data_IF_846285022665
#
_entry.id   IF_846285022665
#
_cell.length_a   1.000
_cell.length_b   1.000
_cell.length_c   1.000
_cell.angle_alpha   90.00
_cell.angle_beta   90.00
_cell.angle_gamma   90.00
#
_symmetry.space_group_name_H-M   'P 1'
#
loop_
_entity.id
_entity.type
_entity.pdbx_description
1 polymer ?
#
# COMPACT_ATOMS: atom_id res chain seq x y z
N UNK A 1 17.61 -58.22 41.18
CA UNK A 1 17.10 -58.08 40.32
C UNK A 1 16.70 -56.85 39.51
N UNK A 2 17.55 -55.93 38.95
CA UNK A 2 17.68 -54.68 38.63
C UNK A 2 16.44 -54.13 37.14
N UNK A 3 15.51 -54.25 36.49
CA UNK A 3 15.16 -53.89 35.60
C UNK A 3 14.10 -52.49 35.40
N UNK A 4 14.23 -51.97 36.04
CA UNK A 4 13.26 -50.72 35.66
C UNK A 4 13.82 -50.03 34.87
N UNK A 5 13.98 -50.48 33.35
CA UNK A 5 13.97 -49.84 32.32
C UNK A 5 13.90 -48.18 32.42
N UNK A 6 14.43 -47.23 32.12
CA UNK A 6 13.82 -46.11 32.49
C UNK A 6 12.59 -45.40 31.72
N UNK A 7 11.59 -45.63 31.70
CA UNK A 7 10.41 -45.71 30.95
C UNK A 7 11.03 -43.78 30.47
N UNK A 8 10.81 -43.57 28.82
CA UNK A 8 10.99 -42.50 28.19
C UNK A 8 9.47 -41.49 28.55
N UNK A 9 10.20 -40.66 29.48
CA UNK A 9 8.94 -39.32 29.88
C UNK A 9 8.46 -38.80 28.55
N UNK A 10 9.05 -38.85 27.58
CA UNK A 10 8.13 -38.03 26.16
C UNK A 10 7.34 -38.60 25.57
N UNK A 11 6.92 -39.96 25.98
CA UNK A 11 6.14 -41.26 24.96
C UNK A 11 4.65 -41.24 26.35
N UNK A 12 4.07 -40.73 25.51
CA UNK A 12 2.77 -41.21 26.62
C UNK A 12 1.96 -42.66 26.30
N UNK A 13 1.24 -43.08 27.22
CA UNK A 13 0.56 -44.10 26.91
C UNK A 13 -1.21 -43.79 26.23
N UNK A 14 -1.51 -42.52 26.65
CA UNK A 14 -3.17 -42.24 26.24
C UNK A 14 -3.03 -41.51 25.31
N UNK A 15 -3.40 -41.60 24.01
CA UNK A 15 -4.08 -40.68 23.10
C UNK A 15 -3.41 -41.09 21.70
N UNK A 16 -3.32 -42.55 21.45
CA UNK A 16 -2.89 -42.74 20.26
C UNK A 16 -1.36 -42.50 20.19
N UNK A 17 -0.62 -42.00 21.05
CA UNK A 17 0.89 -41.42 20.68
C UNK A 17 1.85 -42.64 20.54
N UNK A 18 1.70 -43.69 21.08
CA UNK A 18 2.45 -44.98 20.92
C UNK A 18 2.14 -45.89 20.08
N UNK A 19 0.80 -45.85 19.30
CA UNK A 19 0.20 -46.31 17.94
C UNK A 19 0.90 -45.74 17.10
N UNK A 20 1.02 -43.77 17.01
CA UNK A 20 1.66 -43.36 15.70
C UNK A 20 3.42 -43.44 15.65
N UNK A 21 4.07 -43.99 17.64
CA UNK A 21 5.52 -44.44 17.32
C UNK A 21 5.46 -45.65 16.65
N UNK A 22 4.69 -46.57 17.17
CA UNK A 22 5.01 -48.09 16.45
C UNK A 22 4.76 -47.53 15.18
N UNK A 23 3.97 -47.13 14.38
CA UNK A 23 3.93 -46.74 12.56
C UNK A 23 5.27 -45.55 12.27
N UNK A 24 5.52 -45.22 12.97
CA UNK A 24 6.55 -44.29 12.59
C UNK A 24 7.97 -45.47 12.96
N UNK A 25 7.84 -45.83 13.43
CA UNK A 25 9.34 -47.22 13.52
C UNK A 25 9.16 -48.19 12.72
N UNK A 26 8.12 -48.59 12.46
CA UNK A 26 7.95 -49.50 11.39
C UNK A 26 7.99 -48.90 9.88
N UNK A 27 7.97 -47.34 9.82
CA UNK A 27 8.26 -46.70 8.55
C UNK A 27 9.68 -46.19 8.19
N UNK A 28 10.45 -46.69 9.49
CA UNK A 28 11.88 -46.10 9.43
C UNK A 28 12.93 -46.93 7.93
N UNK A 29 13.21 -46.09 7.48
CA UNK A 29 14.14 -46.24 6.33
C UNK A 29 15.12 -46.80 6.69
N UNK A 30 15.55 -46.54 7.67
CA UNK A 30 17.25 -47.32 8.06
C UNK A 30 17.13 -49.03 7.96
N UNK A 31 17.30 -49.93 6.97
CA UNK A 31 17.51 -51.35 7.10
C UNK A 31 18.17 -51.65 8.25
N UNK A 32 19.00 -51.29 9.07
CA UNK A 32 19.85 -51.33 10.55
C UNK A 32 18.82 -51.35 11.32
N UNK A 33 18.17 -50.66 11.44
CA UNK A 33 16.96 -50.15 12.63
C UNK A 33 16.24 -51.06 12.71
N UNK A 34 15.41 -51.38 11.55
CA UNK A 34 14.40 -51.99 10.48
C UNK A 34 14.42 -53.19 10.87
N UNK A 35 15.50 -54.21 10.65
CA UNK A 35 16.31 -55.59 11.20
C UNK A 35 15.98 -55.94 12.41
N UNK A 36 16.54 -54.72 13.46
CA UNK A 36 16.57 -55.00 15.01
C UNK A 36 14.94 -54.58 15.38
N UNK A 37 14.47 -53.89 14.74
CA UNK A 37 13.15 -53.42 15.50
C UNK A 37 12.13 -54.95 15.10
N UNK A 38 12.55 -55.28 13.92
CA UNK A 38 12.08 -56.82 13.43
C UNK A 38 11.99 -58.44 14.40
N UNK A 39 13.63 -58.08 14.75
CA UNK A 39 13.85 -59.30 16.03
C UNK A 39 13.07 -59.20 17.35
N UNK A 40 13.37 -57.57 17.35
CA UNK A 40 12.31 -57.12 18.61
C UNK A 40 11.25 -57.18 18.84
N UNK A 41 10.09 -57.55 18.04
CA UNK A 41 8.87 -57.41 17.75
C UNK A 41 8.02 -58.26 16.93
N UNK A 42 9.49 -59.43 17.08
CA UNK A 42 9.02 -61.01 16.16
C UNK A 42 7.95 -61.49 17.56
N UNK A 43 6.44 -61.93 16.66
CA UNK A 43 5.69 -62.48 17.87
C UNK A 43 5.09 -61.98 19.10
N UNK A 44 5.45 -60.48 19.11
CA UNK A 44 4.54 -59.81 20.09
C UNK A 44 3.70 -58.76 19.35
N UNK A 45 2.71 -58.88 20.45
CA UNK A 45 1.72 -57.52 20.03
C UNK A 45 1.94 -56.29 20.03
N UNK A 46 1.18 -55.44 19.37
CA UNK A 46 1.24 -53.97 19.31
C UNK A 46 1.10 -53.25 20.58
N UNK A 47 1.72 -53.27 21.35
CA UNK A 47 1.25 -52.59 22.76
C UNK A 47 2.16 -51.30 23.57
N UNK A 48 2.07 -50.83 23.89
CA UNK A 48 2.68 -49.41 24.82
C UNK A 48 4.11 -49.94 25.26
N UNK A 49 4.14 -50.66 26.18
CA UNK A 49 5.33 -51.43 27.10
C UNK A 49 5.80 -51.91 25.86
N UNK A 50 5.66 -52.69 24.90
CA UNK A 50 6.45 -53.34 23.52
C UNK A 50 7.40 -51.98 23.05
N UNK A 51 6.43 -51.08 22.67
CA UNK A 51 7.16 -49.79 22.09
C UNK A 51 8.31 -49.35 23.14
N UNK A 52 8.14 -49.38 24.13
CA UNK A 52 8.94 -49.01 25.08
C UNK A 52 9.88 -49.29 25.26
N UNK A 53 9.90 -51.11 25.76
CA UNK A 53 11.52 -51.72 25.23
C UNK A 53 11.80 -52.14 24.10
N UNK A 54 11.26 -51.89 22.91
CA UNK A 54 12.11 -51.66 21.78
C UNK A 54 13.06 -50.07 21.43
N UNK A 55 12.17 -49.06 22.40
CA UNK A 55 12.92 -47.96 22.52
C UNK A 55 14.35 -48.24 23.42
N UNK A 56 14.11 -48.76 24.32
CA UNK A 56 15.11 -48.87 24.99
C UNK A 56 16.31 -49.84 24.55
N UNK A 57 16.41 -50.42 23.91
CA UNK A 57 16.84 -51.68 23.14
C UNK A 57 17.33 -51.01 21.82
N UNK A 58 17.06 -49.71 21.15
CA UNK A 58 17.59 -49.33 19.99
C UNK A 58 18.83 -48.41 21.19
N UNK A 59 18.74 -47.80 22.07
CA UNK A 59 19.17 -47.09 22.96
C UNK A 59 20.69 -47.72 23.30
N UNK A 60 20.77 -48.98 23.83
CA UNK A 60 21.87 -49.58 23.20
C UNK A 60 23.46 -48.99 21.73
N UNK A 61 22.53 -49.40 21.07
CA UNK A 61 23.64 -48.87 19.79
C UNK A 61 23.49 -47.49 19.73
N UNK A 62 24.27 -46.74 19.30
CA UNK A 62 24.64 -45.41 18.93
C UNK A 62 23.64 -44.90 17.47
N UNK A 63 23.61 -46.02 16.96
CA UNK A 63 22.49 -45.34 15.82
C UNK A 63 21.10 -45.53 16.20
N UNK A 64 20.79 -46.20 16.89
CA UNK A 64 19.45 -47.05 17.72
C UNK A 64 19.30 -45.15 18.60
N UNK A 65 20.01 -44.71 19.11
CA UNK A 65 20.00 -43.57 19.89
C UNK A 65 19.79 -42.32 19.23
N UNK A 66 20.48 -42.07 17.76
CA UNK A 66 20.23 -41.27 16.67
C UNK A 66 18.82 -41.63 16.28
N UNK A 67 18.10 -42.60 16.17
CA UNK A 67 16.86 -43.05 15.72
C UNK A 67 15.85 -42.20 16.52
N UNK A 68 16.42 -42.58 18.02
CA UNK A 68 15.24 -42.07 18.87
C UNK A 68 15.36 -41.04 19.22
N UNK A 69 16.23 -39.99 19.01
CA UNK A 69 15.91 -38.38 18.69
C UNK A 69 15.30 -38.32 17.89
N UNK A 70 15.37 -38.68 16.30
CA UNK A 70 14.47 -38.97 15.63
C UNK A 70 13.12 -38.89 15.71
N UNK A 71 13.12 -40.19 16.13
CA UNK A 71 11.52 -40.24 16.52
C UNK A 71 10.85 -39.57 17.83
N UNK A 72 11.49 -38.69 18.73
CA UNK A 72 11.47 -37.90 19.91
C UNK A 72 10.61 -36.41 18.96
N UNK A 73 12.13 -36.04 18.18
CA UNK A 73 12.02 -34.95 17.24
C UNK A 73 10.58 -34.95 16.52
N UNK A 74 10.32 -35.99 15.82
CA UNK A 74 9.04 -36.14 14.68
C UNK A 74 7.53 -36.16 15.86
N UNK A 75 7.94 -37.04 17.11
CA UNK A 75 6.39 -37.02 17.19
C UNK A 75 6.15 -35.29 18.10
N UNK A 76 7.44 -34.76 18.37
CA UNK A 76 7.19 -33.44 19.10
C UNK A 76 6.28 -32.70 17.98
N UNK A 77 6.76 -32.52 16.71
CA UNK A 77 6.39 -32.14 15.51
C UNK A 77 5.01 -32.10 15.38
N UNK A 78 4.54 -34.31 15.25
CA UNK A 78 3.18 -34.52 15.45
C UNK A 78 2.00 -33.87 16.39
N UNK A 79 2.85 -33.47 17.61
CA UNK A 79 1.98 -33.18 18.44
C UNK A 79 1.50 -31.30 18.12
N UNK A 80 2.24 -31.12 17.72
CA UNK A 80 2.62 -29.98 17.39
C UNK A 80 1.47 -29.40 16.38
N UNK A 81 1.36 -30.24 15.08
CA UNK A 81 0.64 -30.50 14.14
C UNK A 81 -1.04 -30.75 14.05
N UNK A 82 -0.79 -31.98 14.92
CA UNK A 82 -1.98 -32.35 15.87
C UNK A 82 -2.76 -31.39 15.96
N UNK A 83 -2.06 -30.29 17.61
CA UNK A 83 -2.80 -29.63 18.29
C UNK A 83 -3.10 -28.13 17.16
N UNK A 84 -2.45 -28.08 16.40
CA UNK A 84 -2.80 -26.83 15.28
C UNK A 84 -4.11 -26.64 14.61
N UNK A 85 -4.33 -28.68 14.06
CA UNK A 85 -5.37 -28.88 13.58
C UNK A 85 -6.71 -28.85 14.45
N UNK A 86 -6.75 -29.16 15.75
CA UNK A 86 -7.54 -28.74 16.61
C UNK A 86 -8.33 -27.05 16.49
N UNK A 87 -6.95 -26.15 16.45
CA UNK A 87 -7.41 -25.11 16.23
C UNK A 87 -7.59 -24.06 15.43
N UNK A 88 -8.26 -25.08 14.12
CA UNK A 88 -8.34 -24.46 13.03
C UNK A 88 -7.35 -24.15 12.44
N UNK A 89 -5.98 -23.87 12.92
CA UNK A 89 -4.63 -23.66 12.04
C UNK A 89 -3.56 -24.52 11.42
N UNK A 90 -4.08 -24.65 9.71
CA UNK A 90 -3.13 -25.39 8.67
C UNK A 90 -1.94 -24.68 8.63
N UNK A 91 -0.78 -25.24 8.66
CA UNK A 91 0.49 -24.35 8.12
C UNK A 91 0.12 -24.98 6.30
N UNK A 92 0.30 -24.18 5.83
CA UNK A 92 0.50 -23.59 4.47
C UNK A 92 2.04 -23.53 4.06
N UNK A 93 2.19 -24.68 3.20
CA UNK A 93 3.58 -24.29 2.54
C UNK A 93 3.33 -23.67 0.94
N UNK A 94 4.26 -22.66 0.90
CA UNK A 94 4.62 -21.81 -0.55
C UNK A 94 5.82 -21.70 -1.31
N UNK A 95 5.98 -22.06 -2.20
CA UNK A 95 7.04 -21.40 -2.70
C UNK A 95 7.35 -20.05 -3.68
N UNK A 96 8.76 -19.56 -2.87
CA UNK A 96 8.83 -18.26 -3.60
C UNK A 96 9.92 -18.29 -4.33
N UNK A 97 10.58 -17.26 -4.90
CA UNK A 97 11.66 -17.12 -5.60
C UNK A 97 12.57 -16.37 -4.47
N UNK A 98 13.87 -16.51 -4.90
CA UNK A 98 15.03 -16.73 -3.60
C UNK A 98 14.86 -15.13 -3.30
N UNK A 99 14.70 -14.43 -4.36
CA UNK A 99 15.06 -12.93 -4.22
C UNK A 99 13.37 -12.06 -3.56
N UNK A 100 12.30 -12.98 -3.89
CA UNK A 100 11.22 -12.30 -2.90
C UNK A 100 11.48 -12.57 -1.53
N UNK A 101 11.71 -13.95 -1.51
CA UNK A 101 11.95 -14.40 -0.06
C UNK A 101 13.29 -13.68 1.04
N UNK A 102 14.31 -13.56 0.35
CA UNK A 102 15.51 -12.41 0.62
C UNK A 102 14.84 -10.96 1.11
N UNK A 103 14.30 -10.13 -0.03
CA UNK A 103 13.38 -9.02 0.61
C UNK A 103 12.48 -9.05 1.54
N UNK A 104 11.78 -9.97 1.72
CA UNK A 104 11.14 -10.31 2.63
C UNK A 104 11.74 -10.43 3.68
N UNK A 105 12.26 -10.84 3.73
CA UNK A 105 13.20 -11.52 5.73
C UNK A 105 13.78 -10.21 6.07
N UNK A 106 14.37 -9.13 5.05
CA UNK A 106 15.47 -8.22 5.54
C UNK A 106 14.02 -7.25 5.52
N UNK A 107 12.94 -6.97 5.32
CA UNK A 107 11.91 -6.26 5.56
C UNK A 107 11.19 -6.67 7.23
N UNK A 108 11.21 -7.58 7.05
CA UNK A 108 10.83 -8.33 8.13
C UNK A 108 11.50 -7.99 9.46
N UNK A 109 12.86 -8.42 9.23
CA UNK A 109 13.95 -7.78 10.22
C UNK A 109 14.34 -6.93 10.14
N UNK A 110 13.99 -5.35 9.63
CA UNK A 110 14.12 -3.72 10.16
C UNK A 110 12.81 -3.62 10.57
N UNK A 111 11.71 -4.06 10.60
CA UNK A 111 10.44 -3.94 11.22
C UNK A 111 10.37 -4.83 12.53
N UNK A 112 11.02 -5.61 12.74
CA UNK A 112 11.25 -6.25 13.93
C UNK A 112 9.82 -7.10 13.91
N UNK A 113 9.53 -7.43 12.79
CA UNK A 113 8.37 -8.45 12.29
C UNK A 113 8.64 -10.01 12.48
N UNK A 114 7.55 -11.15 11.96
CA UNK A 114 7.46 -11.92 11.45
C UNK A 114 7.21 -12.15 10.22
N UNK A 115 7.59 -12.22 9.01
CA UNK A 115 7.47 -12.92 8.07
C UNK A 115 6.06 -12.92 7.38
N UNK A 116 5.07 -13.46 8.65
CA UNK A 116 4.14 -13.52 8.52
C UNK A 116 2.91 -12.92 8.78
N UNK A 117 3.77 -12.02 9.78
CA UNK A 117 2.91 -10.86 10.12
C UNK A 117 2.87 -9.49 9.11
N UNK A 118 4.56 -9.62 8.54
CA UNK A 118 3.92 -8.46 7.41
C UNK A 118 3.42 -9.12 6.08
N UNK A 119 3.35 -10.29 5.59
CA UNK A 119 2.43 -10.32 5.03
C UNK A 119 1.08 -10.08 5.44
N UNK A 120 0.58 -10.19 6.05
CA UNK A 120 -0.33 -9.76 6.66
C UNK A 120 -0.95 -8.19 6.78
N UNK A 121 0.29 -7.72 7.50
CA UNK A 121 -0.17 -5.89 7.19
C UNK A 121 0.61 -5.49 5.63
N UNK A 122 0.59 -6.21 4.62
CA UNK A 122 0.57 -6.04 3.31
C UNK A 122 -0.09 -5.80 2.84
N UNK A 123 -1.11 -7.17 2.97
CA UNK A 123 -2.04 -7.67 2.10
C UNK A 123 -3.33 -6.44 2.74
N UNK A 124 -3.40 -6.50 4.18
CA UNK A 124 -4.25 -5.26 4.40
C UNK A 124 -4.53 -3.99 4.42
N UNK A 125 -2.74 -3.53 4.05
CA UNK A 125 -2.38 -2.12 3.91
C UNK A 125 -2.46 -1.94 1.93
N UNK A 126 -2.78 -2.84 1.80
CA UNK A 126 -2.64 -3.28 0.15
C UNK A 126 -4.36 -2.43 -0.71
N UNK A 127 -5.45 -3.20 0.27
CA UNK A 127 -6.68 -2.63 -0.36
C UNK A 127 -7.05 -1.18 0.87
N UNK A 128 -6.65 -0.96 1.56
CA UNK A 128 -6.62 0.68 1.66
C UNK A 128 -5.52 1.55 1.16
N UNK A 129 -4.55 1.09 0.68
CA UNK A 129 -3.94 1.89 -0.02
C UNK A 129 -4.93 2.48 -1.67
N UNK A 130 -4.78 0.75 -1.88
CA UNK A 130 -5.51 1.24 -3.52
C UNK A 130 -7.51 2.20 -3.17
N UNK A 131 -7.68 1.79 -2.25
CA UNK A 131 -8.70 3.23 -1.84
C UNK A 131 -8.36 4.37 -1.78
N UNK A 132 -7.35 4.29 -1.06
CA UNK A 132 -7.20 5.80 -0.16
C UNK A 132 -6.17 6.40 -2.51
N UNK A 133 -5.62 5.35 -3.19
CA UNK A 133 -5.21 5.90 -4.02
C UNK A 133 -6.54 6.08 -5.17
N UNK A 134 -7.36 5.67 -5.43
CA UNK A 134 -8.81 6.23 -6.18
C UNK A 134 -9.95 7.29 -5.18
N UNK A 135 -9.86 7.52 -4.35
CA UNK A 135 -10.04 8.46 -3.56
C UNK A 135 -9.44 9.62 -3.96
N UNK A 136 -8.31 9.73 -3.65
CA UNK A 136 -7.29 10.83 -3.61
C UNK A 136 -7.56 11.45 -5.49
N UNK A 137 -7.74 10.49 -6.25
CA UNK A 137 -7.59 10.64 -7.88
C UNK A 137 -9.10 11.03 -8.21
N UNK A 138 -10.58 10.92 -7.18
CA UNK A 138 -11.65 11.13 -7.87
C UNK A 138 -11.26 12.45 -7.18
N UNK A 139 -10.80 13.04 -5.82
CA UNK A 139 -10.99 14.57 -5.91
C UNK A 139 -10.03 15.71 -6.55
N UNK A 140 -9.18 14.95 -7.08
CA UNK A 140 -8.49 15.47 -8.17
C UNK A 140 -8.74 15.84 -9.25
N UNK A 141 -9.70 14.49 -9.88
CA UNK A 141 -10.13 14.96 -11.10
C UNK A 141 -11.46 16.00 -10.37
N UNK A 142 -12.19 15.92 -9.62
CA UNK A 142 -13.36 16.96 -9.21
C UNK A 142 -12.85 18.39 -8.95
N UNK A 143 -11.69 18.67 -8.50
CA UNK A 143 -10.90 19.93 -8.45
C UNK A 143 -10.55 20.49 -9.61
N UNK A 144 -9.41 19.81 -10.93
CA UNK A 144 -10.35 19.95 -12.30
C UNK A 144 -11.21 20.33 -12.51
N UNK A 145 -12.12 19.71 -12.76
CA UNK A 145 -13.40 20.43 -13.10
C UNK A 145 -14.45 21.37 -12.75
N UNK A 146 -13.96 21.61 -11.52
CA UNK A 146 -13.98 23.06 -10.86
C UNK A 146 -13.66 23.83 -11.11
N UNK A 147 -12.15 23.81 -11.05
CA UNK A 147 -11.42 24.64 -11.85
C UNK A 147 -11.51 25.21 -13.93
N UNK A 148 -11.92 24.44 -14.47
CA UNK A 148 -12.54 24.23 -15.81
C UNK A 148 -13.47 25.03 -15.94
N UNK A 149 -14.78 25.21 -14.76
CA UNK A 149 -15.73 25.49 -15.09
C UNK A 149 -15.68 26.93 -14.81
N UNK A 150 -14.63 27.23 -13.40
CA UNK A 150 -14.41 28.92 -12.90
C UNK A 150 -13.09 29.57 -14.43
N UNK A 151 -12.44 28.95 -14.92
CA UNK A 151 -12.22 29.46 -15.90
C UNK A 151 -12.96 30.23 -17.14
N UNK A 152 -14.06 29.07 -17.54
CA UNK A 152 -15.15 29.20 -18.39
C UNK A 152 -15.52 30.11 -18.09
N UNK A 153 -16.20 30.56 -16.88
CA UNK A 153 -16.89 31.44 -16.30
C UNK A 153 -16.00 33.16 -15.88
N UNK A 154 -15.09 33.36 -15.78
CA UNK A 154 -13.91 34.21 -16.31
C UNK A 154 -13.97 34.60 -17.23
N UNK A 155 -13.79 34.02 -18.07
CA UNK A 155 -13.63 34.00 -20.18
C UNK A 155 -14.80 34.44 -20.52
N UNK A 156 -15.98 34.46 -19.89
CA UNK A 156 -16.97 34.78 -20.77
C UNK A 156 -17.58 36.06 -19.97
N UNK A 157 -17.10 36.50 -18.76
CA UNK A 157 -17.07 37.48 -18.02
C UNK A 157 -16.27 38.68 -18.50
N UNK A 158 -15.26 38.27 -19.20
CA UNK A 158 -14.09 39.39 -19.65
C UNK A 158 -14.79 39.24 -20.70
N UNK A 159 -15.30 38.35 -21.74
CA UNK A 159 -15.61 38.56 -23.02
C UNK A 159 -16.66 39.82 -23.16
N UNK A 160 -18.04 39.67 -22.30
CA UNK A 160 -18.73 40.66 -22.44
C UNK A 160 -18.49 41.79 -21.71
N UNK A 161 -17.53 41.98 -20.84
CA UNK A 161 -16.75 43.46 -20.62
C UNK A 161 -16.18 44.08 -21.58
N UNK A 162 -14.97 43.01 -22.58
CA UNK A 162 -14.68 44.01 -23.72
C UNK A 162 -15.73 43.89 -24.65
N UNK A 163 -16.74 43.15 -24.85
CA UNK A 163 -17.54 43.64 -26.14
C UNK A 163 -18.56 45.23 -25.17
N UNK A 164 -19.01 45.35 -24.19
CA UNK A 164 -19.16 46.66 -24.07
C UNK A 164 -18.15 47.54 -23.62
N UNK A 165 -16.95 47.83 -23.30
CA UNK A 165 -15.75 48.39 -23.40
C UNK A 165 -15.58 48.93 -25.08
N UNK A 166 -15.50 47.96 -26.02
CA UNK A 166 -16.27 48.10 -27.35
C UNK A 166 -17.11 49.22 -27.68
N UNK A 167 -18.35 48.61 -27.64
CA UNK A 167 -19.24 49.88 -28.02
C UNK A 167 -19.20 51.20 -27.23
N UNK A 168 -18.82 51.00 -25.65
CA UNK A 168 -18.60 52.48 -25.21
C UNK A 168 -17.43 53.54 -26.09
N UNK A 169 -16.07 52.33 -26.56
CA UNK A 169 -15.10 53.35 -27.50
C UNK A 169 -15.83 53.90 -29.07
N UNK A 170 -16.97 52.63 -29.25
CA UNK A 170 -16.95 53.57 -30.74
C UNK A 170 -18.21 54.56 -30.88
N UNK A 171 -18.95 54.61 -29.55
CA UNK A 171 -20.02 56.07 -29.24
C UNK A 171 -19.30 57.06 -28.83
N UNK A 172 -18.07 56.58 -28.22
CA UNK A 172 -17.34 58.36 -28.17
C UNK A 172 -16.12 58.68 -29.40
N UNK A 173 -15.91 57.24 -30.58
CA UNK A 173 -15.32 58.14 -31.27
C UNK A 173 -16.38 58.54 -32.68
N UNK A 174 -17.93 58.06 -32.50
CA UNK A 174 -18.83 58.18 -33.43
C UNK A 174 -18.95 59.75 -32.90
N UNK A 175 -19.06 59.90 -31.65
CA UNK A 175 -19.21 61.43 -31.00
C UNK A 175 -18.07 62.48 -31.50
N UNK A 176 -16.76 61.95 -31.24
CA UNK A 176 -16.39 62.62 -31.74
C UNK A 176 -15.94 63.20 -33.26
N UNK A 177 -15.95 61.58 -34.21
CA UNK A 177 -16.52 62.12 -35.70
C UNK A 177 -16.86 62.76 -35.99
N UNK A 178 -18.38 63.23 -35.52
CA UNK A 178 -19.25 63.76 -35.64
C UNK A 178 -18.88 65.15 -35.46
N UNK A 179 -18.21 65.42 -34.33
CA UNK A 179 -17.95 66.79 -34.03
C UNK A 179 -16.98 67.37 -35.00
N UNK A 180 -15.91 66.64 -35.31
CA UNK A 180 -14.86 67.29 -36.09
C UNK A 180 -15.25 67.20 -37.98
N UNK A 181 -16.69 66.39 -38.45
CA UNK A 181 -17.33 66.67 -39.49
C UNK A 181 -17.86 67.97 -39.58
N UNK A 182 -18.79 68.51 -38.29
CA UNK A 182 -19.48 69.80 -38.32
C UNK A 182 -18.52 70.70 -38.41
N UNK A 183 -17.48 70.66 -37.58
CA UNK A 183 -16.91 71.91 -37.37
C UNK A 183 -16.00 72.38 -37.98
N UNK A 184 -15.46 71.64 -38.96
CA UNK A 184 -14.18 72.15 -40.07
C UNK A 184 -13.17 72.87 -39.40
N UNK A 185 -13.01 73.02 -37.79
CA UNK A 185 -12.29 73.20 -36.92
C UNK A 185 -11.47 72.35 -35.88
N UNK A 186 -10.46 72.69 -35.76
CA UNK A 186 -9.27 71.74 -34.48
C UNK A 186 -10.05 72.14 -33.59
N UNK A 187 -10.59 73.06 -32.78
CA UNK A 187 -11.35 73.14 -31.55
C UNK A 187 -12.65 73.46 -31.36
N UNK A 188 -13.61 73.12 -31.17
CA UNK A 188 -14.87 73.63 -30.60
C UNK A 188 -14.45 74.79 -29.49
N UNK A 189 -15.14 76.21 -29.69
CA UNK A 189 -15.06 76.80 -29.22
C UNK A 189 -15.76 76.82 -27.30
N UNK A 190 -14.90 75.91 -26.51
CA UNK A 190 -15.24 75.88 -25.64
C UNK A 190 -14.54 76.49 -24.54
N UNK A 191 -15.52 77.46 -23.76
CA UNK A 191 -15.02 78.63 -22.70
C UNK A 191 -14.60 77.78 -21.57
N UNK A 192 -13.98 76.70 -21.34
CA UNK A 192 -13.39 76.51 -20.40
C UNK A 192 -11.94 76.12 -20.38
N UNK A 193 -10.92 76.73 -19.67
CA UNK A 193 -9.89 77.03 -19.17
C UNK A 193 -9.06 75.43 -19.59
N UNK A 194 -7.99 75.75 -21.07
CA UNK A 194 -7.68 74.24 -21.50
C UNK A 194 -6.62 73.60 -20.42
N UNK A 195 -6.06 74.45 -19.49
CA UNK A 195 -5.29 73.51 -18.27
C UNK A 195 -5.84 72.40 -17.15
N UNK A 196 -7.75 73.20 -16.88
CA UNK A 196 -8.66 72.36 -16.47
C UNK A 196 -8.35 70.40 -17.30
N UNK A 197 -9.48 71.06 -18.39
CA UNK A 197 -9.28 70.25 -19.47
C UNK A 197 -8.55 69.23 -19.58
N UNK A 198 -7.23 69.92 -19.78
CA UNK A 198 -5.77 68.88 -19.79
C UNK A 198 -5.25 68.16 -18.56
N UNK A 199 -5.86 68.94 -17.53
CA UNK A 199 -5.61 68.59 -16.12
C UNK A 199 -6.15 67.03 -16.02
N UNK A 200 -7.67 67.34 -16.29
CA UNK A 200 -8.79 65.90 -16.35
C UNK A 200 -8.56 65.35 -17.06
N UNK A 201 -8.58 65.22 -18.15
CA UNK A 201 -7.88 64.21 -18.82
C UNK A 201 -6.58 63.38 -18.63
N UNK A 202 -5.28 64.03 -18.08
CA UNK A 202 -4.28 63.15 -17.58
C UNK A 202 -4.93 62.69 -16.49
N UNK A 203 -5.65 62.86 -15.54
CA UNK A 203 -6.27 62.57 -14.36
C UNK A 203 -6.41 61.05 -14.99
N UNK A 204 -7.56 61.30 -16.08
CA UNK A 204 -8.41 59.90 -16.56
C UNK A 204 -8.05 59.43 -17.14
N UNK A 205 -6.62 59.76 -17.76
CA UNK A 205 -5.68 58.49 -18.61
C UNK A 205 -4.98 57.85 -17.92
N UNK A 206 -4.67 58.31 -16.91
CA UNK A 206 -3.35 58.16 -15.34
C UNK A 206 -4.14 57.03 -14.80
N UNK A 207 -5.97 56.81 -14.78
CA UNK A 207 -6.46 56.00 -14.15
C UNK A 207 -6.67 54.77 -15.07
N UNK A 208 -6.87 54.91 -16.18
CA UNK A 208 -7.30 53.80 -17.06
C UNK A 208 -5.73 53.29 -17.63
N UNK A 209 -4.60 54.06 -17.47
CA UNK A 209 -3.26 53.16 -17.29
C UNK A 209 -2.76 52.13 -16.08
N UNK A 210 -3.39 52.81 -15.23
CA UNK A 210 -2.96 52.07 -13.92
C UNK A 210 -4.03 50.57 -13.60
N UNK A 211 -5.13 51.17 -14.15
CA UNK A 211 -6.21 49.63 -14.77
C UNK A 211 -5.72 48.97 -15.25
N UNK A 212 -4.87 49.27 -16.75
CA UNK A 212 -4.45 48.42 -17.49
C UNK A 212 -3.09 47.67 -16.77
N UNK A 213 -2.14 48.58 -16.57
CA UNK A 213 -1.30 47.52 -15.84
C UNK A 213 -1.32 46.56 -14.49
N UNK A 214 -2.57 47.28 -14.13
CA UNK A 214 -2.78 45.86 -12.68
C UNK A 214 -3.23 45.22 -13.72
N UNK A 215 -4.03 44.74 -14.49
CA UNK A 215 -5.06 43.59 -15.21
C UNK A 215 -3.54 42.75 -15.52
N UNK A 216 -2.52 43.54 -16.55
CA UNK A 216 -1.31 42.44 -17.24
C UNK A 216 -0.48 42.33 -15.78
N UNK A 217 -0.40 42.79 -14.83
CA UNK A 217 0.48 42.49 -13.74
C UNK A 217 -0.64 40.99 -13.17
N UNK A 218 -1.38 41.03 -13.09
CA UNK A 218 -2.74 39.46 -12.78
C UNK A 218 -2.52 38.19 -13.40
N UNK A 219 -2.48 38.95 -15.11
CA UNK A 219 -2.45 37.87 -15.85
C UNK A 219 -0.89 37.35 -15.87
N UNK A 220 0.32 37.67 -15.45
CA UNK A 220 1.66 37.41 -15.67
C UNK A 220 1.91 36.42 -13.97
N UNK A 221 1.43 37.10 -13.62
CA UNK A 221 0.99 36.01 -11.96
C UNK A 221 0.17 34.89 -12.32
N UNK A 222 -0.54 34.56 -13.05
CA UNK A 222 -2.06 33.28 -13.43
C UNK A 222 -1.05 32.59 -14.46
N UNK A 223 -0.32 33.15 -15.56
CA UNK A 223 0.87 31.82 -16.01
C UNK A 223 1.63 31.85 -15.82
N UNK A 224 2.59 32.70 -14.79
CA UNK A 224 3.17 31.83 -13.96
C UNK A 224 3.27 30.61 -13.15
N UNK A 225 1.90 30.41 -12.74
CA UNK A 225 1.23 29.46 -12.27
C UNK A 225 0.64 28.00 -12.71
N UNK A 226 0.64 28.34 -14.18
CA UNK A 226 -0.07 27.24 -15.17
C UNK A 226 1.70 26.11 -15.85
N UNK A 227 2.75 26.93 -15.70
CA UNK A 227 3.97 26.36 -15.64
C UNK A 227 4.74 25.72 -14.48
#
# INVERSE_FOLDING_TARGET
>A
MSSGADKPRWLRKAGHEWEWAYDYMQKATDPGIQTRLRLFTLGKEPSYEMVIGAIAYLKESREGLEFVTRLRNALRQHRHRSMNALKKRRPYSFTLPIDIKKALSISAEKLGMTESALMSDLLEGADKSLEEHRTREKRLRNALTIQRKRMKQLDERWRVRHGEAIRQIERLTTLLSMWELTLEQTNPGFDIDEATLQSESKKKIDEIQKAINDALKRHRLLEARLI
#
